data_IF_593134477674
#
_entry.id   IF_593134477674
#
_cell.length_a   1.000
_cell.length_b   1.000
_cell.length_c   1.000
_cell.angle_alpha   90.00
_cell.angle_beta   90.00
_cell.angle_gamma   90.00
#
_symmetry.space_group_name_H-M   'P 1'
#
loop_
_entity.id
_entity.type
_entity.pdbx_description
1 polymer ?
#
# COMPACT_ATOMS: atom_id res chain seq x y z
N UNK A 1 -14.61 47.17 3.44
CA UNK A 1 -14.04 46.91 2.31
C UNK A 1 -12.76 46.95 1.96
N UNK A 2 -12.49 48.19 1.71
CA UNK A 2 -11.03 48.90 1.46
C UNK A 2 -10.15 48.84 2.45
N UNK A 3 -10.29 48.63 3.84
CA UNK A 3 -9.66 48.37 4.71
C UNK A 3 -9.19 46.92 5.18
N UNK A 4 -9.99 46.22 4.60
CA UNK A 4 -9.64 44.67 4.67
C UNK A 4 -9.26 44.10 3.61
N UNK A 5 -9.17 44.93 2.63
CA UNK A 5 -8.39 44.58 0.83
C UNK A 5 -6.85 45.26 1.55
N UNK A 6 -6.58 46.22 2.12
CA UNK A 6 -5.17 46.60 2.89
C UNK A 6 -4.57 45.54 3.66
N UNK A 7 -5.13 44.88 4.54
CA UNK A 7 -4.93 44.49 5.95
C UNK A 7 -4.77 43.22 4.84
N UNK A 8 -5.43 42.49 3.98
CA UNK A 8 -5.17 41.45 3.19
C UNK A 8 -3.85 41.38 2.11
N UNK A 9 -3.52 42.70 2.07
CA UNK A 9 -2.24 43.13 1.18
C UNK A 9 -1.00 43.33 1.88
N UNK A 10 -1.30 43.59 3.11
CA UNK A 10 0.05 43.91 4.43
C UNK A 10 0.28 42.75 4.45
N UNK A 11 -0.78 41.62 5.07
CA UNK A 11 -0.76 40.33 4.97
C UNK A 11 0.06 39.36 3.89
N UNK A 12 -0.41 39.58 2.79
CA UNK A 12 0.27 39.01 1.60
C UNK A 12 1.55 39.56 1.58
N UNK A 13 1.59 40.80 1.59
CA UNK A 13 3.33 41.39 1.80
C UNK A 13 4.38 40.99 2.94
N UNK A 14 3.99 40.11 3.51
CA UNK A 14 4.14 39.60 4.80
C UNK A 14 4.85 37.93 4.55
N UNK A 15 4.56 37.33 3.41
CA UNK A 15 5.05 36.25 2.75
C UNK A 15 6.31 36.80 1.97
N UNK A 16 7.51 36.84 3.27
CA UNK A 16 9.02 37.07 2.69
C UNK A 16 8.81 35.86 2.10
N UNK A 17 9.30 35.92 0.90
CA UNK A 17 10.21 35.06 0.11
C UNK A 17 11.70 34.80 0.39
N UNK A 18 11.29 34.09 1.20
CA UNK A 18 12.88 33.50 1.65
C UNK A 18 13.93 32.42 1.43
N UNK A 19 15.28 33.00 0.85
CA UNK A 19 16.42 32.68 0.30
C UNK A 19 16.63 31.03 1.30
N UNK A 20 15.83 29.74 0.71
CA UNK A 20 16.75 28.87 1.73
C UNK A 20 17.81 28.34 1.20
N UNK A 21 19.00 27.62 2.64
CA UNK A 21 20.25 27.17 2.10
C UNK A 21 20.36 26.00 3.41
N UNK A 22 20.21 24.98 2.11
CA UNK A 22 19.88 23.77 2.93
C UNK A 22 21.49 23.02 2.62
N UNK A 23 22.00 22.50 4.30
CA UNK A 23 23.65 22.19 4.13
C UNK A 23 22.94 20.19 4.47
N UNK A 24 23.49 19.49 3.75
CA UNK A 24 23.84 18.15 4.17
C UNK A 24 25.09 18.23 4.75
N UNK A 25 25.17 17.44 6.34
CA UNK A 25 26.39 17.14 6.72
C UNK A 25 26.91 15.64 6.29
N UNK A 26 26.10 14.82 5.67
CA UNK A 26 26.73 13.18 5.89
C UNK A 26 27.84 13.40 4.34
N UNK A 27 27.27 14.42 3.32
CA UNK A 27 28.20 14.27 2.09
C UNK A 27 29.16 15.77 1.81
N UNK A 28 28.71 17.04 2.94
CA UNK A 28 29.19 18.42 3.34
C UNK A 28 28.75 18.77 1.78
N UNK A 29 27.70 18.62 1.53
CA UNK A 29 27.27 19.48 -0.02
C UNK A 29 25.86 20.65 0.85
N UNK A 30 25.93 21.77 -0.48
CA UNK A 30 25.26 22.69 0.54
C UNK A 30 24.68 23.10 -1.22
N UNK A 31 22.99 23.54 -0.71
CA UNK A 31 22.28 23.69 -1.98
C UNK A 31 21.55 25.08 -1.41
N UNK A 32 21.11 25.98 -2.58
CA UNK A 32 20.93 27.40 -2.58
C UNK A 32 19.35 27.46 -2.77
N UNK A 33 18.15 27.65 -2.36
CA UNK A 33 17.05 27.83 -3.07
C UNK A 33 16.50 28.85 -3.15
N UNK A 34 15.89 29.72 -4.38
CA UNK A 34 15.26 30.39 -4.24
C UNK A 34 14.10 30.64 -3.77
N UNK A 35 13.32 31.74 -3.97
CA UNK A 35 11.65 32.03 -3.03
C UNK A 35 10.91 31.22 -3.81
N UNK A 36 11.24 30.70 -5.04
CA UNK A 36 10.29 29.52 -6.30
C UNK A 36 10.62 28.46 -5.68
N UNK A 37 11.50 27.85 -4.65
CA UNK A 37 12.59 26.42 -4.56
C UNK A 37 12.97 26.23 -5.48
N UNK A 38 13.54 26.94 -6.40
CA UNK A 38 14.75 26.63 -7.54
C UNK A 38 16.07 26.30 -6.86
N UNK A 39 16.21 25.58 -7.23
CA UNK A 39 18.36 25.29 -6.89
C UNK A 39 18.43 26.11 -7.70
N UNK A 40 19.77 27.54 -7.23
CA UNK A 40 20.09 28.39 -7.70
C UNK A 40 21.70 28.22 -7.57
N UNK A 41 21.94 27.00 -6.86
CA UNK A 41 23.50 27.16 -6.62
C UNK A 41 23.74 25.30 -5.61
N UNK A 42 24.67 25.28 -5.46
CA UNK A 42 25.38 23.86 -5.04
C UNK A 42 26.93 24.19 -4.79
N UNK A 43 27.36 24.06 -3.89
CA UNK A 43 28.45 24.27 -3.02
C UNK A 43 28.81 22.83 -2.34
N UNK A 44 30.23 22.87 -1.74
CA UNK A 44 30.89 22.10 -0.86
C UNK A 44 30.68 22.68 0.29
N UNK A 45 30.37 22.04 1.51
CA UNK A 45 29.99 22.67 3.00
C UNK A 45 30.94 22.53 3.58
N UNK A 46 31.75 22.74 4.64
CA UNK A 46 32.40 22.86 5.75
C UNK A 46 31.81 23.07 7.14
N UNK A 47 31.06 22.28 8.18
CA UNK A 47 30.66 22.63 8.98
C UNK A 47 30.78 21.39 10.11
N UNK A 48 31.00 21.62 11.38
CA UNK A 48 30.93 20.85 12.61
C UNK A 48 30.06 20.80 13.55
N UNK A 49 28.53 21.76 12.74
CA UNK A 49 27.20 22.07 13.51
C UNK A 49 26.38 20.56 13.53
N UNK A 50 25.80 19.95 14.63
CA UNK A 50 25.25 18.14 14.27
C UNK A 50 23.81 19.15 13.20
N UNK A 51 23.19 20.07 14.20
CA UNK A 51 21.73 20.59 13.50
C UNK A 51 21.47 21.82 13.73
N UNK A 52 21.47 22.69 12.92
CA UNK A 52 21.13 24.27 12.70
C UNK A 52 19.55 24.42 12.29
N UNK A 53 18.87 25.34 12.18
CA UNK A 53 17.73 25.48 11.91
C UNK A 53 17.49 27.16 12.14
N UNK A 54 18.03 28.09 11.54
CA UNK A 54 18.00 29.94 11.61
C UNK A 54 18.05 30.49 10.80
N UNK A 55 18.20 32.08 10.58
CA UNK A 55 17.63 32.92 10.08
C UNK A 55 19.10 33.91 9.90
N UNK A 56 19.42 34.00 8.74
CA UNK A 56 20.38 35.19 8.74
C UNK A 56 19.77 36.37 9.32
N UNK A 57 20.70 37.19 10.53
CA UNK A 57 20.01 37.94 11.58
C UNK A 57 21.14 39.12 11.40
N UNK A 58 22.48 39.16 11.03
CA UNK A 58 22.80 40.29 10.64
C UNK A 58 24.14 39.77 9.98
N UNK A 59 25.16 41.15 9.62
CA UNK A 59 26.33 40.86 9.05
C UNK A 59 27.74 41.63 10.17
N UNK A 60 28.71 40.36 10.59
CA UNK A 60 29.88 40.71 10.83
C UNK A 60 30.71 41.45 9.38
N UNK A 61 31.52 42.45 9.89
CA UNK A 61 32.49 43.31 9.28
C UNK A 61 33.72 42.98 9.72
N UNK A 62 34.71 42.85 9.25
CA UNK A 62 36.21 43.00 9.93
C UNK A 62 36.49 44.11 10.34
N UNK A 63 37.03 44.34 11.40
CA UNK A 63 37.30 45.66 11.78
C UNK A 63 38.96 45.55 11.39
N UNK A 64 39.59 46.91 10.49
CA UNK A 64 41.24 47.22 10.24
C UNK A 64 41.30 47.60 12.19
N UNK A 65 41.82 46.78 12.48
CA UNK A 65 42.42 47.33 13.87
C UNK A 65 44.34 46.94 13.65
N UNK A 66 44.79 47.85 13.58
CA UNK A 66 46.48 48.61 13.74
C UNK A 66 46.99 47.40 14.35
N UNK A 67 46.38 46.85 15.40
CA UNK A 67 46.91 45.85 16.46
C UNK A 67 46.27 44.31 16.85
N UNK A 68 46.89 43.98 17.04
CA UNK A 68 46.82 42.68 17.17
C UNK A 68 46.43 41.76 19.01
N UNK A 69 44.86 42.53 19.43
CA UNK A 69 45.27 42.33 20.69
C UNK A 69 44.11 40.99 20.73
N UNK A 70 43.52 40.21 20.07
CA UNK A 70 42.51 39.18 20.07
C UNK A 70 42.42 38.48 18.45
N UNK A 71 42.23 37.46 18.06
CA UNK A 71 42.00 36.85 17.03
C UNK A 71 40.38 37.02 16.79
N UNK A 72 40.62 38.19 16.08
CA UNK A 72 39.11 38.10 15.16
C UNK A 72 39.12 37.84 13.93
N UNK A 73 37.72 37.46 13.27
CA UNK A 73 37.53 36.99 11.85
C UNK A 73 38.03 38.38 10.78
N UNK A 74 38.81 37.85 10.32
CA UNK A 74 39.71 38.78 9.48
C UNK A 74 38.57 39.11 7.90
N UNK A 75 37.31 38.07 7.22
CA UNK A 75 36.26 38.06 6.97
C UNK A 75 35.41 38.56 7.08
N UNK A 76 34.45 38.80 6.04
CA UNK A 76 33.05 38.96 6.26
C UNK A 76 32.12 37.54 6.89
N UNK A 77 30.91 38.01 7.71
CA UNK A 77 30.48 36.76 8.00
C UNK A 77 29.10 36.80 7.85
N UNK A 78 28.40 36.16 7.62
CA UNK A 78 26.87 36.22 7.94
C UNK A 78 26.40 35.71 9.50
N UNK A 79 25.91 36.19 10.09
CA UNK A 79 25.73 36.13 11.08
C UNK A 79 24.00 35.41 11.51
N UNK A 80 23.80 33.93 11.98
CA UNK A 80 22.67 33.63 11.96
C UNK A 80 21.82 34.12 13.68
N UNK A 81 20.57 34.05 13.50
CA UNK A 81 19.69 34.40 14.88
C UNK A 81 20.16 33.49 15.83
N UNK A 82 21.36 32.89 16.40
CA UNK A 82 21.44 31.80 16.83
C UNK A 82 22.87 32.00 17.03
N UNK A 83 23.23 32.19 16.60
CA UNK A 83 24.80 33.40 16.81
C UNK A 83 26.24 32.50 16.01
N UNK A 84 25.46 31.43 15.38
CA UNK A 84 26.61 31.05 14.58
C UNK A 84 27.17 31.80 13.45
N UNK A 85 28.09 31.66 12.75
CA UNK A 85 28.42 32.15 11.67
C UNK A 85 28.35 31.64 10.28
N UNK A 86 28.00 32.05 8.91
CA UNK A 86 28.42 31.42 7.69
C UNK A 86 29.34 32.31 7.04
N UNK A 87 30.47 31.77 6.35
CA UNK A 87 31.28 32.38 6.10
C UNK A 87 31.81 31.93 4.58
N UNK A 88 32.88 32.27 3.74
CA UNK A 88 33.46 31.76 3.01
C UNK A 88 34.19 30.84 2.86
N UNK A 89 35.20 31.17 3.86
CA UNK A 89 36.17 30.07 4.00
C UNK A 89 36.54 29.99 6.11
N UNK A 90 35.91 30.98 6.20
CA UNK A 90 36.02 31.14 7.66
C UNK A 90 34.60 31.19 8.45
N UNK A 91 34.32 30.89 10.05
CA UNK A 91 33.38 30.56 10.64
C UNK A 91 32.66 29.37 10.69
N UNK A 92 31.78 28.93 11.33
CA UNK A 92 31.22 27.93 12.04
C UNK A 92 30.50 26.97 10.72
N UNK A 93 30.39 27.76 9.50
CA UNK A 93 29.85 27.03 8.70
C UNK A 93 30.12 27.51 6.94
N UNK A 94 31.36 27.25 6.73
CA UNK A 94 31.88 27.80 5.26
C UNK A 94 31.26 27.27 4.06
N UNK A 95 30.97 27.62 3.25
CA UNK A 95 30.38 27.95 1.88
C UNK A 95 30.42 28.24 0.59
N UNK A 96 32.45 28.32 0.79
CA UNK A 96 32.71 29.09 -0.14
C UNK A 96 32.84 30.14 -0.92
N UNK A 97 33.59 30.65 -1.32
CA UNK A 97 33.54 32.00 -2.03
C UNK A 97 32.43 32.41 -2.87
N UNK A 98 31.94 31.70 -3.57
CA UNK A 98 31.16 31.87 -4.60
C UNK A 98 29.46 32.28 -4.09
N UNK A 99 29.40 30.61 -3.48
CA UNK A 99 28.11 30.66 -2.75
C UNK A 99 27.60 32.01 -1.70
N UNK A 100 28.88 31.72 -0.35
CA UNK A 100 28.69 33.16 0.22
C UNK A 100 28.84 34.58 -0.32
N UNK A 101 29.03 35.10 -1.45
CA UNK A 101 28.92 36.00 -2.45
C UNK A 101 27.44 35.85 -3.16
N UNK A 102 26.54 35.10 -3.43
CA UNK A 102 25.55 35.08 -3.79
C UNK A 102 24.78 35.35 -2.44
N UNK A 103 25.08 35.04 -1.42
CA UNK A 103 23.86 34.69 -0.11
C UNK A 103 24.59 36.30 0.22
N UNK A 104 25.60 36.56 0.81
CA UNK A 104 25.58 38.23 1.00
C UNK A 104 25.27 39.27 -0.15
N UNK A 105 25.06 39.00 -1.59
CA UNK A 105 23.83 40.04 -2.37
C UNK A 105 22.79 39.92 -2.06
N UNK A 106 21.99 38.65 -2.25
CA UNK A 106 20.73 38.41 -1.46
C UNK A 106 20.34 39.04 -0.02
N UNK A 107 21.18 38.88 1.02
CA UNK A 107 21.07 39.62 2.84
C UNK A 107 21.08 41.18 2.01
N UNK A 108 22.46 41.71 1.71
CA UNK A 108 23.22 42.92 1.63
C UNK A 108 22.04 43.82 1.17
N UNK A 109 22.09 43.41 -0.37
CA UNK A 109 21.51 43.98 -1.31
C UNK A 109 20.22 43.82 -1.81
N UNK A 110 19.52 42.45 -2.25
CA UNK A 110 18.22 42.47 -1.81
C UNK A 110 17.15 42.53 -0.88
N UNK A 111 17.94 42.95 0.31
CA UNK A 111 16.84 42.49 0.97
C UNK A 111 16.44 41.33 1.85
N UNK A 112 16.22 40.06 1.20
CA UNK A 112 15.84 38.82 1.08
C UNK A 112 16.05 38.33 2.42
N UNK A 113 15.27 37.53 3.10
CA UNK A 113 15.81 36.79 4.05
C UNK A 113 16.07 35.55 3.77
N UNK A 114 17.15 34.92 4.73
CA UNK A 114 18.11 33.67 4.18
C UNK A 114 17.81 33.00 5.66
N UNK A 115 17.48 31.34 5.25
CA UNK A 115 16.90 30.49 6.13
C UNK A 115 18.02 29.33 6.02
N UNK A 116 18.73 28.96 6.89
CA UNK A 116 19.92 28.35 6.91
C UNK A 116 19.82 27.19 7.78
N UNK A 117 19.49 25.79 7.30
CA UNK A 117 19.07 24.54 7.33
C UNK A 117 20.35 23.70 7.29
N UNK A 118 20.90 23.22 8.53
CA UNK A 118 22.20 22.16 8.58
C UNK A 118 21.39 20.91 9.18
N UNK A 119 21.27 19.64 8.96
CA UNK A 119 21.16 18.45 9.47
C UNK A 119 22.26 17.47 8.35
N UNK A 120 21.99 16.30 9.38
CA UNK A 120 22.39 15.07 8.42
C UNK A 120 21.10 14.14 7.60
N UNK A 121 21.61 13.89 6.33
CA UNK A 121 20.43 13.29 5.87
C UNK A 121 21.27 12.10 4.47
N UNK A 122 21.25 11.27 5.12
CA UNK A 122 21.91 9.98 4.02
C UNK A 122 21.41 9.51 2.62
N UNK A 123 21.24 10.57 2.17
CA UNK A 123 20.53 10.31 0.71
C UNK A 123 21.33 11.01 -0.14
N UNK A 124 21.49 10.58 -1.57
CA UNK A 124 21.85 10.62 -2.59
C UNK A 124 20.88 10.54 -3.31
N UNK A 125 20.76 12.04 -4.08
CA UNK A 125 19.49 12.01 -5.61
C UNK A 125 20.03 11.72 -6.88
N UNK A 126 20.00 10.84 -7.65
CA UNK A 126 20.42 10.83 -8.71
C UNK A 126 19.35 11.04 -9.47
N UNK A 127 19.74 11.28 -10.95
CA UNK A 127 18.08 11.42 -11.96
C UNK A 127 17.51 10.57 -12.37
N UNK A 128 17.94 8.81 -12.08
CA UNK A 128 17.37 7.80 -12.56
C UNK A 128 17.02 6.79 -11.07
N UNK A 129 17.47 7.37 -9.62
CA UNK A 129 17.01 6.67 -8.80
C UNK A 129 17.71 7.78 -7.18
N UNK A 130 17.07 7.21 -6.13
CA UNK A 130 17.16 7.53 -4.47
C UNK A 130 18.25 6.38 -3.99
N UNK A 131 19.76 6.72 -2.82
CA UNK A 131 19.99 6.15 -2.54
C UNK A 131 20.24 6.47 -0.93
N UNK A 132 19.52 5.12 -0.02
CA UNK A 132 19.43 5.54 1.43
C UNK A 132 20.31 5.21 1.72
N UNK A 133 21.55 5.71 2.61
CA UNK A 133 22.83 4.99 2.88
C UNK A 133 22.80 4.59 4.68
N UNK A 134 21.55 5.41 5.10
CA UNK A 134 21.37 5.20 6.42
C UNK A 134 20.09 5.07 7.10
N UNK A 135 19.18 4.78 8.39
CA UNK A 135 18.04 5.04 8.91
C UNK A 135 17.83 6.42 8.70
N UNK A 136 16.47 6.54 8.32
CA UNK A 136 16.27 8.25 8.44
C UNK A 136 14.25 7.86 8.93
N UNK A 137 14.24 9.40 9.52
CA UNK A 137 12.74 9.44 9.70
C UNK A 137 12.06 9.74 8.20
N UNK A 138 10.59 9.69 8.51
CA UNK A 138 9.51 9.86 7.36
C UNK A 138 9.79 11.38 6.67
N UNK A 139 9.86 11.96 8.34
CA UNK A 139 9.43 13.48 8.24
C UNK A 139 11.09 14.78 7.83
N UNK A 140 11.96 14.01 8.09
CA UNK A 140 13.26 14.20 7.51
C UNK A 140 13.26 13.96 6.31
N UNK A 141 13.30 12.85 5.63
CA UNK A 141 13.31 12.07 4.15
C UNK A 141 12.76 12.95 3.29
N UNK A 142 11.18 13.56 3.65
CA UNK A 142 10.18 14.31 3.02
C UNK A 142 10.66 15.68 3.19
N UNK A 143 11.11 16.19 3.94
CA UNK A 143 11.38 17.60 4.21
C UNK A 143 12.74 17.93 3.59
N UNK A 144 13.67 16.74 3.18
CA UNK A 144 15.55 16.66 2.30
C UNK A 144 14.42 16.49 0.82
N UNK A 145 14.24 15.57 0.46
CA UNK A 145 13.37 15.38 -1.09
C UNK A 145 12.39 15.94 -1.67
N UNK A 146 11.88 16.61 -1.21
CA UNK A 146 10.87 17.74 -1.58
C UNK A 146 11.85 19.24 -1.98
N UNK A 147 12.63 18.99 -2.21
CA UNK A 147 13.78 20.49 -2.85
C UNK A 147 13.82 19.73 -3.46
N UNK A 148 14.24 18.58 -3.83
CA UNK A 148 14.80 18.46 -5.83
C UNK A 148 13.42 17.40 -6.26
N UNK A 149 12.71 16.99 -5.67
CA UNK A 149 11.45 15.87 -6.30
C UNK A 149 9.87 16.47 -5.20
N UNK A 150 9.57 17.41 -5.88
CA UNK A 150 8.53 18.35 -4.97
C UNK A 150 7.26 17.28 -5.01
N UNK A 151 7.08 16.76 -6.41
CA UNK A 151 5.83 15.32 -6.85
C UNK A 151 5.78 14.39 -6.22
N UNK A 152 7.39 13.67 -5.82
CA UNK A 152 7.49 12.64 -4.96
C UNK A 152 6.12 12.10 -3.77
N UNK A 153 5.99 10.89 -4.19
CA UNK A 153 4.84 10.31 -3.14
C UNK A 153 5.44 10.17 -2.11
N UNK A 154 4.23 10.97 -1.19
CA UNK A 154 4.45 10.74 0.26
C UNK A 154 4.76 9.09 0.76
N UNK A 155 4.36 8.34 -0.13
CA UNK A 155 4.86 6.65 0.58
C UNK A 155 6.10 5.94 0.08
N UNK A 156 7.03 6.93 -0.59
CA UNK A 156 8.42 5.98 -0.84
C UNK A 156 9.02 5.40 0.18
N UNK A 157 9.74 4.48 -0.21
CA UNK A 157 10.34 3.89 0.52
C UNK A 157 11.89 4.51 1.47
N UNK A 158 11.29 4.40 2.57
CA UNK A 158 12.31 5.15 3.36
C UNK A 158 13.75 4.24 4.48
N UNK A 159 13.44 2.93 4.10
CA UNK A 159 14.91 2.22 4.50
C UNK A 159 16.43 2.09 3.95
N UNK A 160 17.16 2.01 4.57
CA UNK A 160 18.59 2.14 3.59
C UNK A 160 18.49 0.88 2.64
N UNK A 161 18.73 1.44 1.10
CA UNK A 161 18.92 1.32 -0.08
C UNK A 161 18.82 1.48 -1.18
N UNK A 162 18.72 1.83 -2.79
CA UNK A 162 18.62 1.65 -4.08
C UNK A 162 17.45 2.03 -4.41
N UNK A 163 16.56 3.10 -4.35
CA UNK A 163 15.03 3.02 -4.82
C UNK A 163 15.36 3.92 -6.36
N UNK A 164 14.71 3.25 -7.78
CA UNK A 164 14.80 3.50 -8.92
C UNK A 164 13.39 4.60 -8.77
N UNK A 165 13.62 6.26 -9.22
CA UNK A 165 12.56 7.11 -9.34
C UNK A 165 11.57 7.05 -10.07
N UNK A 166 12.11 6.53 -11.55
CA UNK A 166 11.20 5.51 -12.09
C UNK A 166 10.54 4.08 -12.00
N UNK A 167 9.81 3.73 -10.26
CA UNK A 167 9.56 2.63 -10.70
C UNK A 167 8.45 2.34 -11.37
N UNK A 168 9.06 1.41 -12.32
CA UNK A 168 8.30 0.65 -13.45
C UNK A 168 7.46 -0.29 -12.66
N UNK A 169 5.94 0.19 -12.46
CA UNK A 169 5.43 -0.84 -11.05
C UNK A 169 4.99 -1.64 -12.07
N UNK A 170 5.87 -3.09 -11.35
CA UNK A 170 5.53 -4.73 -11.83
C UNK A 170 4.03 -4.50 -11.98
N UNK A 171 3.59 -5.31 -13.25
CA UNK A 171 2.35 -5.11 -13.33
C UNK A 171 1.37 -6.08 -12.11
N UNK A 172 0.56 -6.15 -11.35
CA UNK A 172 0.33 -7.23 -10.54
C UNK A 172 -0.38 -8.13 -11.40
N UNK A 173 -0.10 -9.12 -10.94
CA UNK A 173 -0.94 -10.58 -11.49
C UNK A 173 -2.35 -10.80 -10.51
N UNK A 174 -2.94 -11.65 -11.60
CA UNK A 174 -4.58 -11.72 -10.70
C UNK A 174 -4.45 -13.00 -10.22
N UNK A 175 -5.05 -13.45 -9.39
CA UNK A 175 -6.14 -14.92 -9.09
C UNK A 175 -7.64 -14.54 -9.40
N UNK A 176 -7.87 -15.71 -10.59
CA UNK A 176 -9.85 -15.69 -10.55
C UNK A 176 -10.10 -17.23 -9.69
N UNK A 177 -10.78 -17.02 -9.49
CA UNK A 177 -11.75 -18.23 -8.71
C UNK A 177 -13.22 -18.12 -9.04
N UNK A 178 -14.02 -19.54 -8.60
CA UNK A 178 -15.23 -19.05 -9.01
C UNK A 178 -15.83 -20.14 -8.70
N UNK A 179 -17.04 -20.12 -7.60
CA UNK A 179 -17.95 -20.96 -7.20
C UNK A 179 -19.54 -21.30 -7.57
N UNK A 180 -19.61 -22.29 -8.76
CA UNK A 180 -20.54 -22.63 -9.00
C UNK A 180 -21.81 -22.07 -7.94
N UNK A 181 -23.37 -21.77 -8.83
CA UNK A 181 -23.99 -21.15 -7.36
C UNK A 181 -23.59 -20.14 -6.17
N UNK A 182 -22.44 -20.04 -6.16
CA UNK A 182 -22.33 -18.60 -5.27
C UNK A 182 -21.58 -17.06 -5.88
N UNK A 183 -20.99 -17.74 -7.02
CA UNK A 183 -19.95 -16.55 -7.42
C UNK A 183 -18.21 -16.56 -7.37
N UNK A 184 -17.80 -15.56 -7.33
CA UNK A 184 -16.79 -15.52 -7.58
C UNK A 184 -15.88 -14.40 -7.41
N UNK A 185 -14.30 -14.08 -7.31
CA UNK A 185 -13.78 -12.73 -7.05
C UNK A 185 -11.94 -12.79 -7.85
N UNK A 186 -11.81 -11.18 -8.09
CA UNK A 186 -10.97 -11.26 -8.67
C UNK A 186 -9.41 -10.79 -7.47
N UNK A 187 -8.81 -11.38 -7.19
CA UNK A 187 -7.93 -10.99 -6.46
C UNK A 187 -6.23 -10.75 -6.90
N UNK A 188 -6.05 -8.98 -6.49
CA UNK A 188 -4.74 -8.75 -7.61
C UNK A 188 -3.64 -9.37 -6.33
N UNK A 189 -2.35 -10.00 -6.94
CA UNK A 189 -1.13 -10.61 -6.44
C UNK A 189 0.11 -9.22 -6.63
N UNK A 190 0.27 -8.23 -5.86
CA UNK A 190 0.94 -7.55 -5.73
C UNK A 190 3.15 -8.35 -5.79
N UNK A 191 3.76 -7.60 -6.40
CA UNK A 191 5.01 -8.16 -6.37
C UNK A 191 6.11 -6.95 -5.43
N UNK A 192 5.13 -6.03 -5.32
CA UNK A 192 5.59 -4.60 -4.72
C UNK A 192 4.69 -4.29 -3.81
N UNK A 193 5.00 -3.32 -3.29
CA UNK A 193 3.19 -2.74 -1.81
C UNK A 193 2.14 -3.14 -2.72
N UNK A 194 1.54 -2.69 -2.20
CA UNK A 194 -0.20 -2.85 -2.41
C UNK A 194 -0.63 -1.20 -2.23
N UNK A 195 -0.78 -1.36 -4.14
CA UNK A 195 -1.71 0.05 -4.52
C UNK A 195 -3.17 0.07 -4.77
N UNK A 196 -3.58 1.19 -4.99
CA UNK A 196 -4.89 1.54 -5.38
C UNK A 196 -5.12 0.67 -6.83
N UNK A 197 -5.99 -0.18 -7.31
CA UNK A 197 -6.82 -0.49 -8.20
C UNK A 197 -8.21 0.35 -8.45
N UNK A 198 -8.26 0.32 -9.51
CA UNK A 198 -9.89 0.89 -9.92
C UNK A 198 -10.16 -0.55 -10.54
N UNK A 199 -11.62 -0.26 -10.39
CA UNK A 199 -12.15 -1.93 -10.65
C UNK A 199 -13.74 -1.30 -11.26
N UNK A 200 -13.79 -1.79 -12.47
CA UNK A 200 -15.14 -2.00 -13.08
C UNK A 200 -15.90 -3.04 -13.06
N UNK A 201 -16.72 -3.38 -12.86
CA UNK A 201 -17.58 -4.32 -12.23
C UNK A 201 -19.14 -4.10 -13.49
N UNK A 202 -19.09 -5.25 -14.65
CA UNK A 202 -20.52 -4.78 -15.68
C UNK A 202 -21.02 -3.22 -15.45
N UNK A 203 -19.74 -2.60 -15.56
CA UNK A 203 -20.32 -0.65 -15.38
C UNK A 203 -20.21 0.19 -14.05
N UNK A 204 -19.80 -1.27 -13.36
CA UNK A 204 -19.83 -0.24 -11.72
C UNK A 204 -18.55 -0.23 -10.98
N UNK A 205 -18.29 0.99 -11.50
CA UNK A 205 -16.97 1.35 -10.43
C UNK A 205 -16.41 1.32 -8.80
N UNK A 206 -15.48 0.16 -8.21
CA UNK A 206 -15.02 0.57 -7.29
C UNK A 206 -13.27 0.66 -7.37
N UNK A 207 -12.83 1.03 -5.74
CA UNK A 207 -11.57 1.13 -5.26
C UNK A 207 -11.01 0.10 -4.10
N UNK A 208 -11.90 -1.14 -3.94
CA UNK A 208 -11.95 -2.11 -3.18
C UNK A 208 -10.41 -2.53 -3.46
N UNK A 209 -9.83 -3.40 -2.85
CA UNK A 209 -8.51 -4.21 -2.73
C UNK A 209 -8.86 -5.03 -3.43
N UNK A 210 -10.02 -5.96 -3.30
CA UNK A 210 -10.54 -6.89 -4.49
C UNK A 210 -11.70 -6.85 -4.79
N UNK A 211 -12.12 -7.82 -5.57
CA UNK A 211 -14.00 -7.51 -6.25
C UNK A 211 -14.83 -9.07 -6.07
N UNK A 212 -15.46 -9.01 -5.72
CA UNK A 212 -16.31 -10.31 -5.76
C UNK A 212 -17.84 -10.07 -6.78
N UNK A 213 -18.42 -11.20 -7.65
CA UNK A 213 -19.32 -11.42 -7.98
C UNK A 213 -20.27 -12.57 -7.92
N UNK A 214 -21.26 -12.46 -8.18
CA UNK A 214 -22.40 -13.34 -7.83
C UNK A 214 -22.79 -14.55 -9.23
N UNK A 215 -23.36 -15.61 -9.24
CA UNK A 215 -23.18 -15.96 -10.46
C UNK A 215 -23.88 -15.43 -11.53
N UNK A 216 -23.79 -15.09 -12.83
CA UNK A 216 -23.94 -14.81 -14.17
C UNK A 216 -22.44 -14.68 -14.71
N UNK A 217 -22.83 -14.09 -16.19
CA UNK A 217 -21.71 -13.60 -16.82
C UNK A 217 -21.38 -12.29 -16.21
N UNK A 218 -20.19 -11.59 -16.51
CA UNK A 218 -19.23 -10.42 -15.99
C UNK A 218 -18.05 -10.47 -16.84
N UNK A 219 -18.26 -8.89 -16.83
CA UNK A 219 -16.87 -8.45 -17.33
C UNK A 219 -16.83 -7.20 -16.51
N UNK A 220 -15.41 -7.44 -15.91
CA UNK A 220 -14.53 -6.93 -14.63
C UNK A 220 -13.13 -6.59 -15.58
N UNK A 221 -13.02 -5.00 -15.48
CA UNK A 221 -11.97 -4.67 -15.81
C UNK A 221 -11.31 -4.10 -14.28
N UNK A 222 -9.62 -4.53 -14.64
CA UNK A 222 -8.97 -3.66 -13.37
C UNK A 222 -7.83 -2.55 -14.33
N UNK A 223 -8.31 -1.22 -13.70
CA UNK A 223 -7.35 -0.17 -14.25
C UNK A 223 -6.28 0.06 -12.80
N UNK A 224 -5.20 -0.15 -13.49
CA UNK A 224 -3.91 0.37 -12.81
C UNK A 224 -3.04 1.61 -13.66
N UNK A 225 -2.72 2.54 -12.46
CA UNK A 225 -1.96 3.47 -12.64
C UNK A 225 -0.04 2.81 -13.07
N UNK A 226 0.38 2.63 -14.04
CA UNK A 226 2.00 2.46 -13.95
C UNK A 226 2.41 3.56 -13.89
N UNK A 227 2.30 4.82 -13.78
CA UNK A 227 2.85 6.36 -13.88
C UNK A 227 1.86 7.09 -13.57
N UNK A 228 2.67 8.41 -13.89
CA UNK A 228 1.68 9.66 -13.85
C UNK A 228 1.13 9.73 -14.95
N UNK A 229 1.81 9.50 -16.00
CA UNK A 229 0.80 9.30 -17.88
C UNK A 229 0.71 8.00 -18.28
N UNK A 230 0.53 7.08 -17.50
CA UNK A 230 0.49 5.56 -18.33
C UNK A 230 -0.58 4.58 -17.49
N UNK A 231 -1.40 4.31 -17.69
CA UNK A 231 -2.07 3.44 -17.20
C UNK A 231 -2.17 2.40 -17.90
N UNK A 232 -2.50 0.63 -17.11
CA UNK A 232 -2.77 -0.29 -17.66
C UNK A 232 -3.84 -0.79 -17.23
N UNK A 233 -4.43 -1.49 -18.10
CA UNK A 233 -6.13 -1.96 -17.72
C UNK A 233 -6.05 -3.61 -18.44
N UNK A 234 -6.35 -4.56 -17.50
CA UNK A 234 -6.26 -5.87 -17.47
C UNK A 234 -8.39 -6.09 -18.01
N UNK A 235 -8.88 -6.98 -18.31
CA UNK A 235 -10.24 -7.20 -18.26
C UNK A 235 -10.27 -8.67 -18.53
N UNK A 236 -11.18 -9.24 -17.77
CA UNK A 236 -11.62 -10.74 -17.14
C UNK A 236 -12.91 -10.80 -17.34
N UNK A 237 -13.02 -11.79 -18.53
CA UNK A 237 -14.47 -12.20 -19.00
C UNK A 237 -15.08 -13.54 -18.02
N UNK A 238 -15.93 -13.01 -16.95
CA UNK A 238 -16.71 -14.85 -16.16
C UNK A 238 -17.58 -14.95 -16.29
N UNK A 239 -17.56 -16.62 -16.68
CA UNK A 239 -19.16 -16.97 -16.33
C UNK A 239 -19.16 -17.80 -14.83
N UNK A 240 -20.16 -17.75 -14.64
CA UNK A 240 -20.20 -18.44 -13.13
C UNK A 240 -21.66 -19.27 -13.28
N UNK A 241 -21.88 -20.38 -13.40
CA UNK A 241 -23.04 -21.08 -13.64
C UNK A 241 -24.20 -20.85 -12.36
N UNK A 242 -24.76 -20.36 -12.44
CA UNK A 242 -26.47 -20.49 -11.12
C UNK A 242 -26.43 -22.22 -11.20
N UNK A 243 -26.45 -22.10 -9.97
CA UNK A 243 -26.93 -23.50 -9.19
C UNK A 243 -27.88 -23.74 -8.58
N UNK A 244 -29.16 -24.57 -8.78
CA UNK A 244 -30.30 -25.07 -8.48
C UNK A 244 -29.96 -26.33 -7.34
N UNK A 245 -30.38 -26.04 -5.97
CA UNK A 245 -30.59 -27.29 -5.27
C UNK A 245 -31.65 -27.61 -5.53
N UNK A 246 -32.37 -29.09 -5.49
CA UNK A 246 -33.44 -29.45 -5.91
C UNK A 246 -33.27 -30.58 -4.21
N UNK A 247 -34.56 -30.35 -3.50
CA UNK A 247 -34.77 -31.17 -2.08
C UNK A 247 -36.17 -32.42 -2.88
N UNK A 248 -35.70 -33.87 -2.99
CA UNK A 248 -36.79 -34.52 -2.77
C UNK A 248 -36.76 -35.22 -1.36
N UNK A 249 -37.87 -36.03 -1.01
CA UNK A 249 -37.92 -37.11 -0.02
C UNK A 249 -38.61 -38.22 -0.83
N UNK A 250 -38.33 -39.81 -0.68
CA UNK A 250 -38.75 -40.40 -1.11
C UNK A 250 -38.68 -42.24 0.28
N UNK A 251 -40.03 -42.97 0.69
CA UNK A 251 -39.66 -43.82 1.03
C UNK A 251 -39.63 -45.44 0.49
N UNK A 252 -38.96 -46.06 0.99
CA UNK A 252 -38.39 -47.03 0.37
C UNK A 252 -38.96 -48.81 0.98
N UNK A 253 -39.72 -49.53 0.67
CA UNK A 253 -38.73 -50.69 1.73
C UNK A 253 -38.10 -51.55 1.76
N UNK A 254 -37.27 -51.80 3.01
CA UNK A 254 -36.35 -53.15 2.90
C UNK A 254 -36.39 -54.18 1.69
N UNK A 255 -35.11 -53.94 1.21
CA UNK A 255 -34.58 -55.19 0.04
C UNK A 255 -35.56 -55.04 -0.79
N UNK A 256 -36.59 -53.82 -1.27
CA UNK A 256 -36.95 -53.83 -2.70
C UNK A 256 -36.35 -52.43 -3.07
N UNK A 257 -35.37 -51.81 -3.28
CA UNK A 257 -34.67 -51.24 -3.98
C UNK A 257 -33.18 -52.34 -3.99
N UNK A 258 -32.69 -51.77 -5.13
CA UNK A 258 -31.53 -52.15 -5.22
C UNK A 258 -29.99 -50.81 -5.08
N UNK A 259 -29.05 -51.13 -4.91
CA UNK A 259 -27.75 -50.09 -4.59
C UNK A 259 -27.87 -49.73 -6.04
N UNK A 260 -28.13 -50.35 -6.64
CA UNK A 260 -27.42 -49.50 -8.45
C UNK A 260 -28.17 -48.35 -8.49
N UNK A 261 -29.11 -48.38 -7.99
CA UNK A 261 -30.08 -47.24 -8.46
C UNK A 261 -29.53 -45.46 -8.08
N UNK A 262 -28.25 -45.78 -7.02
CA UNK A 262 -27.46 -44.66 -6.09
C UNK A 262 -26.08 -45.36 -6.42
N UNK A 263 -25.44 -45.37 -7.70
CA UNK A 263 -23.74 -45.71 -7.22
C UNK A 263 -22.89 -44.22 -7.76
N UNK A 264 -24.14 -42.63 -8.50
CA UNK A 264 -23.60 -41.87 -8.59
C UNK A 264 -23.95 -40.66 -7.19
N UNK A 265 -24.26 -41.20 -6.46
CA UNK A 265 -25.01 -40.28 -5.00
C UNK A 265 -23.93 -40.89 -3.86
N UNK A 266 -23.48 -39.45 -3.23
CA UNK A 266 -22.84 -39.26 -2.34
C UNK A 266 -23.78 -39.44 -1.14
N UNK A 267 -22.99 -40.56 -0.28
CA UNK A 267 -23.57 -40.58 1.19
C UNK A 267 -23.69 -39.68 2.23
N UNK A 268 -23.86 -38.80 2.98
CA UNK A 268 -23.60 -37.57 3.92
C UNK A 268 -23.43 -38.67 5.46
N UNK A 269 -24.26 -39.58 5.48
CA UNK A 269 -24.16 -40.71 7.03
C UNK A 269 -22.96 -41.37 6.71
N UNK A 270 -22.59 -41.34 5.79
CA UNK A 270 -21.18 -42.50 5.41
C UNK A 270 -21.38 -43.72 5.58
N UNK A 271 -23.17 -44.21 5.56
CA UNK A 271 -23.60 -45.85 5.19
C UNK A 271 -22.76 -45.93 3.71
N UNK A 272 -22.08 -47.12 4.09
CA UNK A 272 -21.86 -47.64 2.38
C UNK A 272 -23.14 -47.94 1.69
N UNK A 273 -23.39 -47.26 -0.07
CA UNK A 273 -24.69 -47.81 -0.46
C UNK A 273 -24.92 -49.32 -0.70
N UNK A 274 -24.32 -50.40 -0.34
CA UNK A 274 -24.75 -51.98 -0.64
C UNK A 274 -25.38 -52.02 1.01
N UNK A 275 -24.90 -51.55 2.21
CA UNK A 275 -25.93 -51.73 3.12
C UNK A 275 -27.27 -50.86 3.17
N UNK A 276 -27.55 -49.92 2.81
CA UNK A 276 -28.72 -48.55 3.45
C UNK A 276 -29.73 -49.64 3.39
N UNK A 277 -30.13 -50.21 1.85
CA UNK A 277 -31.18 -51.05 1.86
C UNK A 277 -31.22 -52.31 2.38
N UNK A 278 -30.79 -52.39 3.18
CA UNK A 278 -30.64 -53.65 4.48
C UNK A 278 -31.17 -53.61 5.70
N UNK A 279 -31.26 -52.10 6.27
CA UNK A 279 -31.36 -51.80 7.48
C UNK A 279 -32.45 -50.67 7.59
N UNK A 280 -33.57 -50.42 8.47
CA UNK A 280 -34.60 -49.42 8.39
C UNK A 280 -33.49 -48.26 8.88
N UNK A 281 -33.61 -47.65 8.26
CA UNK A 281 -32.81 -46.02 8.78
C UNK A 281 -33.37 -44.85 7.81
N UNK A 282 -32.99 -43.87 8.03
CA UNK A 282 -32.58 -42.43 7.35
C UNK A 282 -31.72 -41.80 6.86
N UNK A 283 -31.72 -41.78 5.57
CA UNK A 283 -29.71 -41.38 4.28
C UNK A 283 -30.74 -40.01 4.34
N UNK A 284 -29.19 -39.45 4.40
CA UNK A 284 -29.75 -38.19 2.68
C UNK A 284 -28.44 -38.63 1.61
N UNK A 285 -29.15 -38.83 0.59
CA UNK A 285 -27.78 -38.37 -0.51
C UNK A 285 -28.07 -37.26 -1.08
N UNK A 286 -26.86 -36.70 -1.87
CA UNK A 286 -26.19 -35.89 -2.64
C UNK A 286 -26.09 -36.40 -4.23
N UNK A 287 -26.60 -35.95 -5.35
CA UNK A 287 -25.46 -35.75 -6.71
C UNK A 287 -25.02 -34.67 -7.03
N UNK A 288 -24.46 -34.49 -8.39
CA UNK A 288 -24.24 -33.36 -8.20
C UNK A 288 -24.01 -33.62 -9.96
N UNK A 289 -24.72 -32.43 -10.69
CA UNK A 289 -25.09 -32.61 -11.94
C UNK A 289 -24.99 -31.24 -12.50
N UNK A 290 -24.15 -30.39 -12.62
CA UNK A 290 -23.96 -28.67 -12.75
C UNK A 290 -25.25 -28.70 -13.87
N UNK A 291 -25.46 -28.08 -13.37
CA UNK A 291 -26.16 -26.93 -12.69
C UNK A 291 -26.61 -27.50 -11.52
N UNK A 292 -27.28 -28.37 -11.73
CA UNK A 292 -28.23 -29.51 -10.20
C UNK A 292 -27.28 -29.49 -9.47
N UNK A 293 -28.00 -29.63 -8.51
CA UNK A 293 -27.50 -30.60 -6.94
C UNK A 293 -28.86 -31.35 -6.52
N UNK A 294 -28.78 -32.20 -6.47
CA UNK A 294 -30.08 -32.80 -5.80
C UNK A 294 -29.62 -33.60 -4.62
N UNK A 295 -30.76 -33.24 -3.42
CA UNK A 295 -30.44 -33.68 -2.60
C UNK A 295 -31.49 -34.79 -1.95
N UNK A 296 -31.58 -35.88 -2.12
CA UNK A 296 -32.36 -36.65 -1.76
C UNK A 296 -32.56 -37.44 -0.43
N UNK A 297 -33.77 -37.26 0.44
CA UNK A 297 -33.51 -37.85 1.62
C UNK A 297 -34.06 -39.21 1.68
N UNK A 298 -34.20 -40.42 1.78
CA UNK A 298 -34.81 -41.87 1.83
C UNK A 298 -35.31 -41.95 3.48
N UNK A 299 -36.35 -42.87 3.78
CA UNK A 299 -36.34 -43.43 4.75
C UNK A 299 -36.38 -44.81 4.38
N UNK A 300 -35.85 -45.33 5.08
CA UNK A 300 -35.98 -46.87 4.51
C UNK A 300 -36.72 -47.77 5.55
N UNK A 301 -38.01 -48.42 5.22
CA UNK A 301 -38.76 -48.87 6.46
C UNK A 301 -38.71 -50.45 6.34
N UNK A 302 -38.89 -50.97 7.78
CA UNK A 302 -39.17 -52.67 7.47
C UNK A 302 -40.66 -53.17 7.78
N UNK A 303 -41.40 -53.01 6.04
CA UNK A 303 -42.54 -53.28 5.90
C UNK A 303 -42.59 -54.64 6.04
N UNK A 304 -41.71 -55.95 6.53
CA UNK A 304 -42.06 -57.06 6.00
C UNK A 304 -42.87 -57.46 7.83
N UNK A 305 -43.64 -58.18 7.00
CA UNK A 305 -44.71 -58.88 8.56
C UNK A 305 -43.69 -60.07 9.30
N UNK A 306 -43.61 -59.84 10.61
CA UNK A 306 -43.21 -60.58 11.69
C UNK A 306 -42.84 -62.22 11.11
N UNK A 307 -42.56 -62.87 10.82
CA UNK A 307 -42.41 -64.90 10.41
C UNK A 307 -42.45 -65.19 12.01
N UNK A 308 -43.24 -65.39 12.49
CA UNK A 308 -43.29 -65.98 14.05
C UNK A 308 -43.11 -67.67 13.78
N UNK A 309 -42.03 -67.60 13.92
CA UNK A 309 -41.70 -69.54 13.62
C UNK A 309 -41.96 -69.86 14.96
N UNK A 310 -43.79 -70.36 15.26
CA UNK A 310 -44.01 -71.08 16.45
C UNK A 310 -43.65 -72.70 16.15
N UNK A 311 -42.44 -73.61 16.72
CA UNK A 311 -42.57 -74.08 16.91
C UNK A 311 -43.00 -75.12 18.03
N UNK A 312 -44.07 -75.52 17.91
CA UNK A 312 -45.22 -76.47 18.75
C UNK A 312 -44.34 -77.82 19.45
N UNK A 313 -43.93 -78.06 20.00
CA UNK A 313 -43.48 -79.38 20.42
C UNK A 313 -44.24 -80.24 20.78
N UNK A 314 -45.00 -80.98 19.74
CA UNK A 314 -45.42 -82.28 19.74
C UNK A 314 -46.00 -82.83 21.12
N UNK A 315 -46.81 -82.69 21.94
CA UNK A 315 -47.37 -83.89 23.02
C UNK A 315 -47.90 -84.85 22.43
N UNK A 316 -46.00 -85.39 23.00
CA UNK A 316 -46.14 -87.20 22.48
C UNK A 316 -47.52 -87.42 23.53
N UNK A 317 -48.00 -88.28 22.59
CA UNK A 317 -49.33 -89.41 22.82
C UNK A 317 -49.03 -90.68 23.08
N UNK A 318 -48.87 -90.98 24.88
CA UNK A 318 -48.91 -92.31 25.17
C UNK A 318 -47.52 -93.04 26.11
N UNK A 319 -47.66 -93.60 27.25
CA UNK A 319 -47.29 -94.52 28.06
C UNK A 319 -47.76 -94.84 29.35
N UNK A 320 -49.01 -95.28 29.39
CA UNK A 320 -48.86 -96.13 30.61
C UNK A 320 -49.58 -94.91 31.75
#
# INVERSE_FOLDING_TARGET
>A
MRILISILLLLLSGFTFATEVLINTYDKTGYVFDEDNQLIASFKAECDAVRISSVVSNVYRPLHLTVDYFPLPVSTLLILEEGQTLGANEGDICVGEKAFELLYQKYCSEKKSITVNVDFYPIEIYSDRIVIKEEITREKFQHFVQHFLPDLAVWYPITPGVYPLKSSRLKPEFALYTFPGIGGGVIPIFHNEPCSLKWNIDGIETTKSAVFFGPGEHQIDAVYDLSFNSQWQQGFRVFVPYQRVLFSSTEVSLGRVSSGNYEDYFFLDGIEPHRIFSIPCKTTLITVDPPEISVVRITVQDDMQPIINIQCPQKTSGLL
#
